data_IF_099976532433
#
_entry.id   IF_099976532433
#
_cell.length_a   1.000
_cell.length_b   1.000
_cell.length_c   1.000
_cell.angle_alpha   90.00
_cell.angle_beta   90.00
_cell.angle_gamma   90.00
#
_symmetry.space_group_name_H-M   'P 1'
#
loop_
_entity.id
_entity.type
_entity.pdbx_description
1 polymer ?
#
# COMPACT_ATOMS: atom_id res chain seq x y z
N UNK A 1 8.07 -35.19 -47.78
CA UNK A 1 7.40 -35.27 -47.01
C UNK A 1 7.78 -34.21 -46.20
N UNK A 2 7.88 -33.22 -45.94
CA UNK A 2 8.63 -31.84 -45.15
C UNK A 2 8.41 -31.79 -44.00
N UNK A 3 9.30 -31.74 -43.06
CA UNK A 3 8.93 -31.73 -41.63
C UNK A 3 9.60 -30.40 -41.39
N UNK A 4 8.35 -29.36 -40.54
CA UNK A 4 8.43 -28.34 -40.17
C UNK A 4 9.58 -28.53 -38.57
N UNK A 5 10.71 -28.21 -38.21
CA UNK A 5 10.99 -28.18 -36.99
C UNK A 5 10.94 -26.92 -36.30
N UNK A 6 10.06 -27.22 -34.97
CA UNK A 6 10.29 -26.02 -34.26
C UNK A 6 11.03 -25.52 -33.41
N UNK A 7 11.70 -24.42 -33.58
CA UNK A 7 12.71 -24.18 -32.57
C UNK A 7 12.44 -23.08 -31.80
N UNK A 8 11.87 -23.64 -30.52
CA UNK A 8 11.80 -22.90 -29.57
C UNK A 8 12.63 -21.76 -28.94
N UNK A 9 11.98 -20.49 -29.65
CA UNK A 9 12.83 -19.13 -29.01
C UNK A 9 13.41 -19.00 -27.55
N UNK A 10 14.33 -19.27 -27.05
CA UNK A 10 14.27 -19.24 -25.60
C UNK A 10 14.80 -17.94 -25.50
N UNK A 11 13.46 -17.01 -25.02
CA UNK A 11 14.19 -15.37 -24.52
C UNK A 11 15.04 -15.11 -23.79
N UNK A 12 16.42 -14.49 -23.87
CA UNK A 12 17.26 -14.06 -23.02
C UNK A 12 16.59 -13.53 -21.87
N UNK A 13 16.47 -13.79 -20.56
CA UNK A 13 15.94 -13.48 -19.38
C UNK A 13 17.31 -12.49 -18.92
N UNK A 14 18.48 -12.28 -19.56
CA UNK A 14 19.67 -11.51 -19.37
C UNK A 14 19.61 -9.81 -19.62
N UNK A 15 18.38 -9.32 -20.60
CA UNK A 15 18.56 -8.09 -20.92
C UNK A 15 17.55 -7.51 -19.82
N UNK A 16 16.81 -7.94 -19.31
CA UNK A 16 15.94 -6.99 -18.21
C UNK A 16 16.21 -7.39 -16.87
N UNK A 17 17.93 -7.63 -16.50
CA UNK A 17 18.37 -7.64 -15.04
C UNK A 17 18.68 -6.26 -14.45
N UNK A 18 18.93 -5.35 -15.47
CA UNK A 18 19.36 -4.45 -15.26
C UNK A 18 18.50 -3.45 -15.03
N UNK A 19 17.24 -3.53 -15.88
CA UNK A 19 16.22 -2.68 -15.97
C UNK A 19 15.34 -2.83 -14.96
N UNK A 20 15.21 -4.22 -14.25
CA UNK A 20 14.16 -5.40 -13.08
C UNK A 20 14.74 -4.49 -11.59
N UNK A 21 16.24 -4.04 -11.35
CA UNK A 21 16.02 -3.24 -10.05
C UNK A 21 15.56 -2.34 -10.00
N UNK A 22 15.35 -0.71 -11.01
CA UNK A 22 14.53 0.05 -10.46
C UNK A 22 13.20 0.12 -10.32
N UNK A 23 12.88 -1.26 -11.73
CA UNK A 23 11.44 -1.52 -11.68
C UNK A 23 10.52 -1.76 -10.47
N UNK A 24 11.70 -2.82 -9.60
CA UNK A 24 11.17 -3.44 -8.26
C UNK A 24 10.95 -2.07 -7.14
N UNK A 25 12.07 -1.49 -7.42
CA UNK A 25 12.14 -0.67 -6.22
C UNK A 25 11.28 0.42 -6.48
N UNK A 26 10.49 1.01 -7.83
CA UNK A 26 9.59 1.52 -7.79
C UNK A 26 8.34 0.89 -7.28
N UNK A 27 8.45 -0.53 -7.91
CA UNK A 27 6.97 -1.42 -7.52
C UNK A 27 6.85 -1.27 -5.65
N UNK A 28 7.66 -1.39 -5.19
CA UNK A 28 7.74 -1.71 -3.48
C UNK A 28 7.42 -0.14 -3.46
N UNK A 29 7.92 1.02 -3.92
CA UNK A 29 7.39 2.05 -3.36
C UNK A 29 5.81 2.23 -3.79
N UNK A 30 5.63 2.15 -4.89
CA UNK A 30 4.70 2.22 -5.03
C UNK A 30 3.01 1.50 -4.22
N UNK A 31 3.23 0.52 -3.38
CA UNK A 31 2.42 -0.77 -3.13
C UNK A 31 2.90 -0.18 -1.95
N UNK A 32 3.78 1.22 -0.99
CA UNK A 32 3.42 1.25 0.14
C UNK A 32 3.32 3.31 -0.07
N UNK A 33 3.15 3.37 -0.73
CA UNK A 33 2.51 4.84 -0.95
C UNK A 33 0.60 4.48 -1.40
N UNK A 34 0.61 3.62 -1.97
CA UNK A 34 -1.10 3.01 -1.54
C UNK A 34 -1.08 2.65 -0.35
N UNK A 35 -1.17 1.97 -0.02
CA UNK A 35 -1.25 1.94 1.54
C UNK A 35 -1.15 2.68 2.24
N UNK A 36 0.01 3.89 2.50
CA UNK A 36 -0.70 5.14 2.83
C UNK A 36 -1.53 6.16 2.57
N UNK A 37 -1.67 6.03 1.25
CA UNK A 37 -2.40 7.25 0.77
C UNK A 37 -4.49 7.15 0.46
N UNK A 38 -4.46 5.29 1.05
CA UNK A 38 -5.50 4.86 0.30
C UNK A 38 -5.72 4.23 2.09
N UNK A 39 -5.34 4.78 2.80
CA UNK A 39 -5.07 4.08 4.57
C UNK A 39 -6.54 5.46 4.67
N UNK A 40 -7.62 4.70 5.37
CA UNK A 40 -8.91 5.85 5.11
C UNK A 40 -8.52 5.76 6.87
N UNK A 41 -8.90 7.94 6.79
CA UNK A 41 -8.74 8.50 8.12
C UNK A 41 -9.27 7.13 9.23
N UNK A 42 -9.55 6.59 10.06
CA UNK A 42 -9.65 6.01 11.02
C UNK A 42 -10.17 7.16 12.24
N UNK A 43 -11.02 8.31 12.21
CA UNK A 43 -11.02 9.07 13.40
C UNK A 43 -11.24 8.16 14.81
N UNK A 44 -11.53 6.92 14.87
CA UNK A 44 -12.45 6.51 15.94
C UNK A 44 -11.07 5.53 16.88
N UNK A 45 -9.58 5.68 16.53
CA UNK A 45 -8.76 6.13 16.96
C UNK A 45 -8.46 7.45 18.19
N UNK A 46 -8.94 8.48 17.05
CA UNK A 46 -8.57 9.56 18.02
C UNK A 46 -9.61 10.57 18.57
N UNK A 47 -10.74 9.98 18.23
CA UNK A 47 -12.05 10.19 19.51
C UNK A 47 -12.17 9.24 20.47
N UNK A 48 -11.24 9.04 21.17
CA UNK A 48 -11.46 7.75 22.05
C UNK A 48 -10.91 8.12 23.26
N UNK A 49 -10.92 9.53 23.42
CA UNK A 49 -11.19 10.45 24.77
C UNK A 49 -12.26 11.02 24.98
N UNK A 50 -13.06 10.04 25.23
CA UNK A 50 -14.54 10.53 25.63
C UNK A 50 -14.26 11.74 26.66
N UNK A 51 -15.93 12.63 26.68
CA UNK A 51 -16.20 13.93 27.29
C UNK A 51 -14.85 14.83 28.37
N UNK A 52 -14.01 15.12 27.85
CA UNK A 52 -13.06 15.59 28.86
C UNK A 52 -13.43 16.19 30.32
N UNK A 53 -12.59 15.86 31.29
CA UNK A 53 -12.83 16.91 32.66
C UNK A 53 -14.11 18.33 32.62
N UNK A 54 -13.52 19.47 31.27
CA UNK A 54 -14.54 19.95 31.30
C UNK A 54 -15.77 19.90 30.62
N UNK A 55 -16.42 18.36 29.79
CA UNK A 55 -17.43 18.28 30.10
C UNK A 55 -18.29 17.67 31.03
N UNK A 56 -17.58 17.10 32.16
CA UNK A 56 -17.93 16.52 33.26
C UNK A 56 -18.39 17.43 34.19
N UNK A 57 -17.45 18.43 34.46
CA UNK A 57 -17.59 19.63 35.23
C UNK A 57 -19.08 20.48 34.47
N UNK A 58 -19.41 20.34 33.72
CA UNK A 58 -20.60 21.10 32.77
C UNK A 58 -21.82 20.09 33.35
N UNK A 59 -21.68 18.95 33.22
CA UNK A 59 -22.60 18.01 33.87
C UNK A 59 -23.16 17.73 35.60
N UNK A 60 -22.05 18.20 36.06
CA UNK A 60 -22.04 17.71 37.55
C UNK A 60 -22.52 19.47 38.22
N UNK A 61 -22.53 20.67 37.34
CA UNK A 61 -23.07 21.44 37.87
C UNK A 61 -24.83 21.80 37.20
N UNK A 62 -25.48 20.57 36.77
CA UNK A 62 -27.08 20.30 35.83
C UNK A 62 -27.57 19.32 36.57
N UNK A 63 -27.17 18.38 37.60
CA UNK A 63 -28.01 17.63 38.40
C UNK A 63 -27.99 18.29 39.90
#
# INVERSE_FOLDING_TARGET
MATISSASLHAPAHASAGLAKPLAELRAFLRQFIAKAFNPYRPELHYMRGPGPAWRAKQACRD
#
